data_IF_322199864532
#
_entry.id   IF_322199864532
#
_cell.length_a   1.000
_cell.length_b   1.000
_cell.length_c   1.000
_cell.angle_alpha   90.00
_cell.angle_beta   90.00
_cell.angle_gamma   90.00
#
_symmetry.space_group_name_H-M   'P 1'
#
loop_
_entity.id
_entity.type
_entity.pdbx_description
1 polymer ?
#
# COMPACT_ATOMS: atom_id res chain seq x y z
N UNK A 1 -35.04 -63.60 -19.10
CA UNK A 1 -34.38 -62.88 -20.17
C UNK A 1 -34.66 -61.17 -20.04
N UNK A 2 -33.47 -60.62 -19.62
CA UNK A 2 -33.06 -59.30 -19.90
C UNK A 2 -34.14 -58.34 -20.33
N UNK A 3 -34.42 -57.05 -19.91
CA UNK A 3 -34.49 -56.22 -18.84
C UNK A 3 -34.94 -55.12 -19.32
N UNK A 4 -35.50 -53.85 -18.75
CA UNK A 4 -35.33 -52.59 -18.96
C UNK A 4 -34.88 -51.54 -18.09
N UNK A 5 -33.77 -50.26 -19.10
CA UNK A 5 -32.76 -49.92 -18.71
C UNK A 5 -33.73 -48.62 -18.43
N UNK A 6 -34.10 -48.32 -17.45
CA UNK A 6 -34.46 -47.01 -16.68
C UNK A 6 -32.71 -45.98 -16.49
N UNK A 7 -33.40 -45.17 -17.51
CA UNK A 7 -32.54 -43.60 -17.50
C UNK A 7 -32.42 -42.94 -15.99
N UNK A 8 -31.21 -43.16 -15.04
CA UNK A 8 -31.04 -42.04 -14.05
C UNK A 8 -29.99 -41.29 -14.43
N UNK A 9 -31.19 -39.88 -14.66
CA UNK A 9 -29.84 -38.76 -14.78
C UNK A 9 -29.69 -38.48 -13.36
N UNK A 10 -28.46 -38.35 -13.06
CA UNK A 10 -27.65 -37.50 -11.73
C UNK A 10 -27.65 -36.58 -11.88
N UNK A 11 -28.29 -35.44 -11.44
CA UNK A 11 -27.71 -33.94 -11.49
C UNK A 11 -27.32 -34.25 -10.43
N UNK A 12 -26.17 -32.97 -10.02
CA UNK A 12 -25.57 -32.16 -8.38
C UNK A 12 -24.17 -33.10 -8.41
N UNK A 13 -23.12 -32.00 -8.36
CA UNK A 13 -22.91 -30.58 -7.99
C UNK A 13 -21.69 -30.18 -8.27
N UNK A 14 -21.17 -29.27 -9.12
CA UNK A 14 -20.63 -28.46 -9.24
C UNK A 14 -20.10 -28.16 -8.63
N UNK A 15 -19.09 -28.48 -7.62
CA UNK A 15 -17.90 -27.44 -6.49
C UNK A 15 -17.46 -26.04 -6.88
N UNK A 16 -18.57 -25.23 -6.18
CA UNK A 16 -18.29 -23.80 -6.78
C UNK A 16 -17.06 -23.67 -5.93
N UNK A 17 -15.91 -23.63 -6.15
CA UNK A 17 -14.75 -22.81 -5.98
C UNK A 17 -14.57 -21.18 -5.79
N UNK A 18 -14.90 -20.36 -4.92
CA UNK A 18 -15.01 -19.14 -4.80
C UNK A 18 -14.12 -18.54 -5.65
N UNK A 19 -14.74 -17.46 -6.49
CA UNK A 19 -13.94 -16.35 -7.38
C UNK A 19 -12.91 -15.02 -6.65
N UNK A 20 -12.01 -15.86 -6.09
CA UNK A 20 -10.90 -14.72 -5.90
C UNK A 20 -10.62 -13.92 -7.14
N UNK A 21 -11.23 -12.98 -6.65
CA UNK A 21 -10.81 -11.47 -7.98
C UNK A 21 -9.19 -11.23 -8.15
N UNK A 22 -8.87 -12.09 -9.23
CA UNK A 22 -7.74 -11.93 -9.51
C UNK A 22 -7.78 -10.95 -10.38
N UNK A 23 -6.90 -9.80 -9.83
CA UNK A 23 -6.30 -8.69 -10.63
C UNK A 23 -5.40 -9.29 -11.27
N UNK A 24 -5.58 -9.37 -12.44
CA UNK A 24 -4.98 -10.39 -13.74
C UNK A 24 -4.25 -9.35 -14.32
N UNK A 25 -2.98 -9.16 -13.18
CA UNK A 25 -1.76 -8.76 -14.65
C UNK A 25 -1.66 -9.47 -15.47
N UNK A 26 -1.64 -8.38 -16.75
CA UNK A 26 -2.04 -9.08 -17.95
C UNK A 26 -0.37 -9.76 -18.24
N UNK A 27 -0.16 -11.06 -18.66
CA UNK A 27 1.04 -11.35 -18.99
C UNK A 27 1.44 -10.84 -19.84
N UNK A 28 2.81 -10.14 -19.42
CA UNK A 28 3.77 -9.54 -20.27
C UNK A 28 4.23 -10.47 -21.63
N UNK A 29 4.29 -9.77 -22.96
CA UNK A 29 3.89 -10.60 -23.86
C UNK A 29 5.01 -11.61 -24.28
N UNK A 30 6.96 -11.52 -23.27
CA UNK A 30 7.09 -12.81 -23.01
C UNK A 30 6.82 -13.81 -22.63
N UNK A 31 5.65 -13.68 -21.88
CA UNK A 31 4.97 -14.66 -20.66
C UNK A 31 4.04 -15.34 -21.20
N UNK A 32 3.01 -14.55 -22.37
CA UNK A 32 2.12 -14.85 -22.76
C UNK A 32 2.67 -15.57 -24.04
N UNK A 33 4.07 -15.08 -24.59
CA UNK A 33 4.56 -15.93 -26.18
C UNK A 33 5.01 -17.64 -25.39
N UNK A 34 5.60 -18.20 -23.86
CA UNK A 34 5.60 -18.74 -23.67
C UNK A 34 4.64 -19.84 -23.34
N UNK A 35 3.48 -19.43 -22.73
CA UNK A 35 2.16 -19.99 -22.69
C UNK A 35 2.09 -20.93 -23.96
N UNK A 36 1.84 -19.49 -25.04
CA UNK A 36 1.63 -20.21 -26.14
C UNK A 36 2.84 -21.37 -27.23
N UNK A 37 3.42 -21.03 -26.43
CA UNK A 37 4.93 -22.48 -26.84
C UNK A 37 4.23 -23.22 -26.45
N UNK A 38 4.06 -23.23 -25.14
CA UNK A 38 3.68 -24.74 -24.07
C UNK A 38 2.59 -25.25 -25.21
N UNK A 39 1.95 -24.75 -25.38
CA UNK A 39 0.09 -24.74 -25.93
C UNK A 39 0.35 -25.43 -27.18
N UNK A 40 1.36 -24.77 -28.43
CA UNK A 40 1.61 -25.11 -29.55
C UNK A 40 2.18 -26.71 -30.11
N UNK A 41 2.12 -27.73 -29.07
CA UNK A 41 2.52 -28.89 -28.95
C UNK A 41 4.01 -28.87 -29.86
N UNK A 42 5.17 -28.32 -29.01
CA UNK A 42 6.09 -28.02 -29.09
C UNK A 42 7.18 -29.30 -28.99
N UNK A 43 7.79 -30.02 -29.92
CA UNK A 43 8.70 -31.56 -29.87
C UNK A 43 9.49 -31.49 -28.86
N UNK A 44 9.30 -32.58 -27.69
CA UNK A 44 10.76 -32.46 -26.81
C UNK A 44 11.99 -32.93 -27.24
N UNK A 45 12.56 -32.39 -26.42
CA UNK A 45 14.24 -32.92 -27.11
C UNK A 45 14.29 -34.87 -27.58
N UNK A 46 13.83 -35.19 -26.01
CA UNK A 46 13.67 -36.28 -26.13
C UNK A 46 13.29 -37.50 -27.38
N UNK A 47 11.71 -36.67 -27.94
CA UNK A 47 11.52 -36.93 -29.16
C UNK A 47 12.38 -36.80 -30.74
N UNK A 48 12.88 -35.95 -30.35
CA UNK A 48 13.18 -35.71 -31.42
C UNK A 48 14.87 -36.25 -31.27
N UNK A 49 15.41 -36.91 -30.04
CA UNK A 49 16.38 -37.79 -30.33
C UNK A 49 16.34 -39.09 -31.04
N UNK A 50 15.27 -39.31 -30.07
CA UNK A 50 14.62 -40.67 -30.61
C UNK A 50 13.86 -40.68 -32.20
N UNK A 51 13.55 -40.14 -32.94
CA UNK A 51 13.27 -39.93 -34.15
C UNK A 51 14.79 -39.87 -35.34
N UNK A 52 16.16 -39.36 -34.54
CA UNK A 52 17.52 -39.21 -35.25
C UNK A 52 17.75 -41.16 -35.05
N UNK A 53 18.07 -41.35 -34.24
CA UNK A 53 17.94 -42.55 -34.26
C UNK A 53 17.33 -44.11 -34.71
N UNK A 54 16.24 -43.61 -35.08
CA UNK A 54 15.16 -44.36 -35.83
C UNK A 54 16.08 -44.07 -37.10
N UNK A 55 15.80 -43.23 -37.48
CA UNK A 55 16.53 -42.77 -39.01
C UNK A 55 17.59 -43.12 -39.16
N UNK A 56 18.70 -43.42 -38.44
CA UNK A 56 20.05 -44.01 -38.20
C UNK A 56 19.78 -45.47 -38.65
N UNK A 57 18.97 -45.80 -37.63
CA UNK A 57 18.22 -47.29 -38.33
C UNK A 57 18.11 -47.77 -39.78
N UNK A 58 17.49 -46.79 -40.62
CA UNK A 58 17.46 -47.06 -41.93
C UNK A 58 18.54 -47.65 -42.62
N UNK A 59 18.68 -48.09 -44.00
CA UNK A 59 19.16 -48.37 -44.78
C UNK A 59 20.20 -47.54 -45.57
N UNK A 60 19.60 -46.60 -45.37
CA UNK A 60 20.32 -44.83 -46.04
C UNK A 60 20.22 -43.76 -45.57
N UNK A 61 21.14 -42.98 -45.23
CA UNK A 61 20.68 -41.60 -45.24
C UNK A 61 20.30 -41.20 -45.66
N UNK A 62 19.53 -39.88 -44.93
CA UNK A 62 18.80 -39.16 -45.24
C UNK A 62 19.00 -37.74 -44.63
N UNK A 63 18.60 -36.73 -45.69
CA UNK A 63 18.73 -34.98 -45.40
C UNK A 63 18.07 -35.05 -43.99
N UNK A 64 17.05 -35.66 -43.29
CA UNK A 64 16.14 -34.75 -42.50
C UNK A 64 17.00 -35.73 -40.99
N UNK A 65 18.00 -36.81 -41.16
CA UNK A 65 19.09 -37.13 -40.21
C UNK A 65 19.63 -36.08 -39.69
N UNK A 66 20.17 -35.10 -40.68
CA UNK A 66 21.32 -33.90 -40.51
C UNK A 66 20.82 -32.87 -40.23
N UNK A 67 19.24 -33.01 -40.20
CA UNK A 67 18.85 -31.65 -39.80
C UNK A 67 17.94 -31.66 -38.23
N UNK A 68 17.80 -33.13 -37.95
CA UNK A 68 17.54 -33.24 -36.72
C UNK A 68 18.60 -33.43 -35.75
N UNK A 69 20.22 -33.77 -36.52
CA UNK A 69 21.76 -33.59 -35.72
C UNK A 69 21.61 -32.33 -35.56
N UNK A 70 21.26 -31.40 -36.56
CA UNK A 70 21.75 -30.31 -36.24
C UNK A 70 20.51 -29.28 -35.31
N UNK A 71 19.25 -29.66 -35.01
CA UNK A 71 18.38 -28.99 -34.16
C UNK A 71 18.68 -29.36 -32.97
N UNK A 72 19.20 -30.67 -32.65
CA UNK A 72 19.79 -31.07 -31.63
C UNK A 72 21.21 -30.92 -31.18
N UNK A 73 21.66 -30.71 -31.52
CA UNK A 73 23.39 -29.76 -31.49
C UNK A 73 22.53 -28.10 -30.94
N UNK A 74 22.06 -27.68 -32.09
CA UNK A 74 21.89 -26.42 -31.62
C UNK A 74 20.90 -26.05 -30.25
N UNK A 75 19.77 -27.09 -29.93
CA UNK A 75 19.21 -26.99 -28.52
C UNK A 75 20.02 -26.91 -27.54
N UNK A 76 21.30 -28.53 -27.32
CA UNK A 76 21.97 -29.18 -26.51
C UNK A 76 22.86 -27.51 -26.40
N UNK A 77 23.89 -26.97 -27.49
CA UNK A 77 24.38 -25.76 -26.92
C UNK A 77 23.64 -24.94 -25.87
N UNK A 78 21.74 -24.40 -27.07
CA UNK A 78 21.50 -23.02 -26.49
C UNK A 78 21.20 -23.65 -24.89
N UNK A 79 21.18 -24.82 -24.37
CA UNK A 79 20.34 -24.97 -23.23
C UNK A 79 21.45 -25.20 -21.70
N UNK A 80 22.87 -25.53 -22.71
CA UNK A 80 24.03 -25.83 -21.76
C UNK A 80 24.33 -24.22 -21.21
N UNK A 81 24.74 -22.85 -22.54
CA UNK A 81 25.04 -21.90 -22.24
C UNK A 81 23.80 -21.18 -21.13
N UNK A 82 22.73 -21.41 -21.34
CA UNK A 82 21.84 -20.43 -20.82
C UNK A 82 21.77 -20.92 -19.26
N UNK A 83 21.84 -22.20 -19.22
CA UNK A 83 21.94 -22.91 -17.58
C UNK A 83 22.97 -22.28 -17.17
N UNK A 84 24.13 -22.36 -17.64
CA UNK A 84 25.60 -21.37 -16.98
C UNK A 84 25.26 -20.12 -16.27
N UNK A 85 24.89 -19.70 -17.66
CA UNK A 85 24.45 -17.90 -17.83
C UNK A 85 23.57 -17.49 -16.57
N UNK A 86 22.43 -18.45 -15.82
CA UNK A 86 21.27 -18.54 -15.13
C UNK A 86 21.61 -19.15 -13.46
N UNK A 87 23.06 -19.78 -13.50
CA UNK A 87 23.48 -20.32 -12.80
C UNK A 87 24.68 -19.15 -12.25
N UNK A 88 25.61 -18.48 -12.89
CA UNK A 88 26.26 -17.41 -12.92
C UNK A 88 25.18 -16.04 -12.27
N UNK A 89 23.63 -15.84 -12.71
CA UNK A 89 23.05 -15.06 -12.30
C UNK A 89 22.81 -15.28 -10.93
N UNK A 90 21.87 -17.02 -10.26
CA UNK A 90 21.83 -16.94 -9.05
C UNK A 90 23.27 -16.85 -8.49
N UNK A 91 24.67 -17.23 -8.86
CA UNK A 91 25.88 -16.44 -7.90
C UNK A 91 26.29 -15.11 -7.91
N UNK A 92 25.24 -14.53 -7.99
CA UNK A 92 25.79 -12.75 -7.89
C UNK A 92 26.02 -12.27 -9.55
N UNK A 93 26.36 -12.72 -10.60
CA UNK A 93 27.08 -12.06 -11.52
C UNK A 93 25.26 -11.83 -12.32
N UNK A 94 24.58 -10.98 -11.75
CA UNK A 94 23.44 -10.04 -12.61
C UNK A 94 23.81 -9.92 -13.57
N UNK A 95 22.83 -10.43 -14.58
CA UNK A 95 22.39 -10.40 -15.98
C UNK A 95 21.30 -9.41 -16.03
N UNK A 96 21.18 -8.78 -17.37
CA UNK A 96 20.63 -7.20 -17.64
C UNK A 96 19.00 -8.11 -18.10
N UNK A 97 18.51 -7.17 -18.13
CA UNK A 97 17.40 -7.58 -17.91
C UNK A 97 17.04 -7.38 -19.31
N UNK A 98 17.84 -6.82 -20.53
CA UNK A 98 17.80 -7.05 -21.97
C UNK A 98 18.96 -8.67 -22.34
N UNK A 99 19.64 -8.90 -21.71
CA UNK A 99 20.19 -10.34 -21.92
C UNK A 99 19.11 -11.49 -21.74
N UNK A 100 18.67 -11.50 -20.79
CA UNK A 100 17.47 -12.76 -20.29
C UNK A 100 15.79 -12.46 -21.08
N UNK A 101 15.91 -11.39 -21.33
CA UNK A 101 14.99 -10.84 -22.61
C UNK A 101 15.52 -11.74 -24.01
N UNK A 102 16.56 -11.44 -24.65
CA UNK A 102 17.27 -12.41 -25.54
C UNK A 102 17.47 -14.09 -25.24
N UNK A 103 17.36 -14.31 -24.06
CA UNK A 103 17.76 -15.69 -23.39
C UNK A 103 16.11 -16.43 -23.88
N UNK A 104 15.09 -15.03 -23.52
CA UNK A 104 13.91 -16.00 -23.44
C UNK A 104 13.59 -16.10 -25.05
N UNK A 105 13.33 -15.15 -25.34
CA UNK A 105 13.41 -15.24 -27.60
C UNK A 105 13.81 -15.94 -28.04
N UNK A 106 14.91 -16.17 -27.77
CA UNK A 106 15.79 -17.30 -28.36
C UNK A 106 15.36 -18.98 -27.94
N UNK A 107 15.12 -19.14 -26.70
CA UNK A 107 14.36 -20.07 -26.56
C UNK A 107 13.25 -20.56 -26.98
N UNK A 108 12.27 -19.30 -26.87
CA UNK A 108 10.91 -19.68 -27.90
C UNK A 108 10.97 -19.40 -29.53
N UNK A 109 12.16 -18.95 -30.09
CA UNK A 109 12.40 -19.32 -31.19
C UNK A 109 12.94 -20.96 -31.85
N UNK A 110 13.38 -21.59 -30.47
CA UNK A 110 14.23 -22.81 -30.96
C UNK A 110 12.64 -23.75 -31.01
N UNK A 111 11.56 -23.67 -30.92
CA UNK A 111 10.69 -24.31 -31.20
C UNK A 111 10.50 -25.92 -30.43
N UNK A 112 11.90 -26.06 -29.60
CA UNK A 112 11.84 -27.42 -28.73
C UNK A 112 11.16 -26.68 -27.94
N UNK A 113 10.36 -27.87 -26.79
CA UNK A 113 10.02 -27.76 -26.15
C UNK A 113 10.87 -27.84 -24.38
N UNK A 114 11.31 -26.48 -23.70
CA UNK A 114 12.30 -25.84 -22.58
C UNK A 114 11.72 -25.34 -21.44
N UNK A 115 11.00 -26.13 -21.10
CA UNK A 115 9.61 -25.38 -19.55
C UNK A 115 10.68 -24.98 -18.35
N UNK A 116 11.61 -25.92 -18.07
CA UNK A 116 12.35 -25.13 -17.19
C UNK A 116 13.29 -24.14 -17.17
N UNK A 117 14.02 -23.94 -18.59
CA UNK A 117 14.72 -23.20 -18.80
C UNK A 117 14.01 -21.56 -18.40
N UNK A 118 13.05 -21.87 -19.62
CA UNK A 118 12.38 -21.03 -19.83
C UNK A 118 11.57 -20.16 -18.59
N UNK A 119 10.96 -20.96 -17.62
CA UNK A 119 10.41 -20.39 -16.36
C UNK A 119 11.67 -19.90 -15.20
N UNK A 120 13.04 -20.24 -15.34
CA UNK A 120 14.13 -19.88 -14.75
C UNK A 120 14.50 -18.28 -15.03
N UNK A 121 14.38 -18.46 -16.76
CA UNK A 121 14.38 -17.24 -17.38
C UNK A 121 13.62 -16.29 -16.97
N UNK A 122 12.26 -16.65 -17.07
CA UNK A 122 10.87 -15.58 -17.02
C UNK A 122 11.17 -15.18 -15.29
N UNK A 123 11.48 -15.90 -14.24
CA UNK A 123 11.75 -15.78 -12.70
C UNK A 123 12.46 -14.66 -13.18
N UNK A 124 13.75 -14.91 -13.31
CA UNK A 124 15.13 -14.02 -13.16
C UNK A 124 14.33 -12.82 -13.54
N UNK A 125 13.65 -12.40 -14.91
CA UNK A 125 13.12 -11.56 -15.47
C UNK A 125 12.34 -10.61 -14.36
N UNK A 126 11.19 -11.17 -13.75
CA UNK A 126 10.58 -10.92 -12.84
C UNK A 126 11.40 -10.13 -11.35
N UNK A 127 12.09 -10.53 -11.49
CA UNK A 127 13.29 -10.12 -10.34
C UNK A 127 13.79 -8.95 -10.88
N UNK A 128 14.61 -9.12 -11.88
CA UNK A 128 15.86 -8.11 -12.31
C UNK A 128 14.29 -7.01 -13.05
N UNK A 129 13.56 -7.18 -13.05
CA UNK A 129 12.68 -6.07 -13.10
C UNK A 129 12.21 -5.20 -12.16
N UNK A 130 11.88 -6.11 -10.98
CA UNK A 130 11.54 -5.30 -9.61
C UNK A 130 12.57 -5.15 -9.03
N UNK A 131 13.78 -5.22 -9.01
CA UNK A 131 14.82 -4.35 -8.61
C UNK A 131 15.07 -3.17 -9.36
N UNK A 132 15.08 -2.77 -10.43
CA UNK A 132 15.25 -1.66 -11.31
C UNK A 132 14.32 -0.69 -10.83
N UNK A 133 12.94 -1.20 -10.59
CA UNK A 133 11.52 -0.38 -10.25
C UNK A 133 11.92 0.27 -8.85
N UNK A 134 12.78 -0.53 -7.37
CA UNK A 134 13.10 -0.49 -6.71
C UNK A 134 14.64 0.81 -6.47
N UNK A 135 15.16 1.14 -7.14
CA UNK A 135 16.13 1.89 -7.71
C UNK A 135 15.51 3.13 -8.19
N UNK A 136 14.71 3.02 -8.93
CA UNK A 136 14.49 4.28 -10.37
C UNK A 136 13.17 5.00 -8.32
N UNK A 137 12.59 4.18 -7.79
CA UNK A 137 12.07 4.83 -6.65
C UNK A 137 12.51 5.69 -5.60
N UNK A 138 14.03 5.07 -5.52
CA UNK A 138 14.77 5.42 -4.72
C UNK A 138 15.97 6.56 -5.04
N UNK A 139 15.60 7.84 -6.15
CA UNK A 139 15.96 8.70 -6.26
C UNK A 139 17.05 9.25 -5.09
N UNK A 140 18.12 9.87 -5.69
CA UNK A 140 18.96 10.16 -4.54
C UNK A 140 18.40 11.82 -3.94
N UNK A 141 17.93 12.50 -4.69
CA UNK A 141 16.99 13.95 -4.59
C UNK A 141 15.99 13.75 -3.75
N UNK A 142 14.97 12.43 -3.04
CA UNK A 142 14.25 12.45 -2.95
C UNK A 142 13.62 11.46 -1.91
N UNK A 143 13.45 11.29 -0.68
CA UNK A 143 12.90 10.28 0.10
C UNK A 143 11.87 9.91 -0.96
N UNK A 144 11.68 7.94 -0.50
CA UNK A 144 10.39 7.16 -1.55
C UNK A 144 9.54 7.40 -0.40
N UNK A 145 7.86 7.54 -1.11
CA UNK A 145 6.47 7.49 -0.47
C UNK A 145 6.38 5.75 0.35
N UNK A 146 6.08 5.68 1.71
CA UNK A 146 5.95 4.61 2.67
C UNK A 146 4.85 3.69 1.70
N UNK A 147 3.84 4.39 0.92
CA UNK A 147 3.27 2.89 0.71
C UNK A 147 3.71 3.02 -0.98
N UNK A 148 4.33 3.52 -1.68
CA UNK A 148 5.31 2.94 -2.62
C UNK A 148 6.54 2.17 -2.39
N UNK A 149 6.57 2.23 -1.49
CA UNK A 149 7.88 1.41 -0.89
C UNK A 149 7.31 -0.41 -0.54
N UNK A 150 5.50 -0.15 0.42
CA UNK A 150 5.18 -1.35 0.58
C UNK A 150 4.53 -1.77 -0.50
N UNK A 151 4.05 -1.30 -1.01
CA UNK A 151 4.06 -1.99 -2.81
C UNK A 151 5.11 -2.98 -3.43
N UNK A 152 5.76 -2.32 -3.28
CA UNK A 152 7.29 -2.65 -3.75
C UNK A 152 7.85 -4.02 -2.92
N UNK A 153 7.64 -4.41 -1.83
CA UNK A 153 7.99 -5.05 -0.47
C UNK A 153 6.95 -6.31 -1.13
N UNK A 154 5.67 -6.18 -1.17
CA UNK A 154 4.64 -6.95 -1.69
C UNK A 154 4.98 -7.67 -2.67
N UNK A 155 5.10 -6.53 -4.15
CA UNK A 155 5.50 -7.06 -5.44
C UNK A 155 7.12 -7.96 -5.51
N UNK A 156 7.87 -7.96 -4.50
CA UNK A 156 9.09 -8.88 -4.53
C UNK A 156 8.69 -10.28 -3.72
N UNK A 157 8.11 -10.07 -2.73
CA UNK A 157 7.17 -11.36 -2.55
C UNK A 157 7.08 -12.38 -3.15
N UNK A 158 5.77 -11.48 -4.33
CA UNK A 158 5.20 -12.16 -5.52
C UNK A 158 6.25 -12.28 -6.43
N UNK A 159 7.01 -11.82 -6.28
CA UNK A 159 8.16 -12.78 -7.31
C UNK A 159 9.01 -13.52 -7.02
N UNK A 160 8.82 -13.77 -5.86
CA UNK A 160 9.42 -15.16 -5.20
C UNK A 160 10.83 -14.45 -4.84
N UNK A 161 11.23 -13.74 -4.71
CA UNK A 161 12.44 -12.54 -4.26
C UNK A 161 12.31 -12.64 -2.35
N UNK A 162 13.62 -13.29 -1.64
CA UNK A 162 13.44 -13.04 -0.27
C UNK A 162 14.36 -11.50 0.10
N UNK A 163 13.34 -10.83 0.77
CA UNK A 163 13.76 -9.51 0.78
C UNK A 163 15.02 -9.34 1.28
N UNK A 164 15.29 -10.44 2.46
CA UNK A 164 16.33 -10.01 3.25
C UNK A 164 17.76 -10.76 2.53
N UNK A 165 17.86 -11.49 1.82
CA UNK A 165 19.22 -11.71 0.92
C UNK A 165 19.44 -11.37 -0.48
N UNK A 166 18.17 -10.34 -0.53
CA UNK A 166 18.12 -9.26 -1.92
C UNK A 166 18.83 -7.50 -1.04
N UNK A 167 20.11 -7.67 -2.55
CA UNK A 167 20.68 -6.22 -1.75
C UNK A 167 20.01 -5.07 -1.87
N UNK A 168 18.57 -4.85 -3.07
CA UNK A 168 18.02 -3.76 -2.61
C UNK A 168 16.40 -4.16 -1.93
N UNK A 169 16.17 -4.99 -1.55
CA UNK A 169 15.25 -5.64 -0.93
C UNK A 169 15.95 -5.10 0.78
N UNK A 170 16.94 -5.83 0.87
CA UNK A 170 17.35 -5.79 2.78
C UNK A 170 17.32 -4.50 2.49
N UNK A 171 17.86 -3.51 1.88
CA UNK A 171 17.93 -2.01 2.21
C UNK A 171 16.54 -1.21 2.71
N UNK A 172 15.40 -2.00 1.78
CA UNK A 172 14.19 -1.13 1.28
C UNK A 172 13.08 -1.80 2.26
N UNK A 173 13.03 -3.42 2.41
CA UNK A 173 12.13 -3.80 3.13
C UNK A 173 11.96 -3.28 5.13
N UNK A 174 13.26 -2.57 5.51
CA UNK A 174 13.07 -1.76 7.04
C UNK A 174 13.07 -0.88 6.77
N UNK A 175 12.72 0.00 5.77
CA UNK A 175 12.68 1.33 5.82
C UNK A 175 10.89 1.67 5.56
N UNK A 176 10.63 0.53 4.98
CA UNK A 176 9.14 -0.01 4.56
C UNK A 176 8.23 -0.08 5.74
N UNK A 177 9.04 -0.72 6.51
CA UNK A 177 8.58 -1.21 7.86
C UNK A 177 8.57 -0.14 8.94
N UNK A 178 9.45 0.85 8.94
CA UNK A 178 9.65 1.81 10.24
C UNK A 178 8.50 2.99 9.63
N UNK A 179 8.27 3.28 8.64
CA UNK A 179 6.91 3.71 8.02
C UNK A 179 5.95 3.22 7.96
N UNK A 180 6.01 2.25 7.80
CA UNK A 180 4.57 1.29 8.03
C UNK A 180 3.64 1.49 9.77
N UNK A 181 4.84 1.21 10.52
CA UNK A 181 4.99 0.96 12.11
C UNK A 181 4.17 2.96 11.94
N UNK A 182 5.06 3.49 11.89
CA UNK A 182 4.51 4.96 11.80
C UNK A 182 2.99 5.17 11.83
N UNK A 183 2.84 4.98 10.44
CA UNK A 183 1.67 5.24 9.58
C UNK A 183 0.63 4.29 10.89
N UNK A 184 0.50 3.35 11.40
CA UNK A 184 0.10 2.43 12.57
C UNK A 184 -0.18 3.22 13.82
N UNK A 185 0.77 3.77 14.24
CA UNK A 185 0.96 4.26 15.38
C UNK A 185 0.18 5.75 15.13
N UNK A 186 0.17 6.51 14.01
CA UNK A 186 -0.59 7.65 13.74
C UNK A 186 -2.41 7.06 13.39
N UNK A 187 -2.26 6.20 13.42
CA UNK A 187 -3.60 6.06 13.20
C UNK A 187 -4.55 5.66 14.74
N UNK A 188 -3.67 4.57 15.43
CA UNK A 188 -4.15 4.20 16.69
C UNK A 188 -4.16 5.76 17.39
N UNK A 189 -3.54 6.40 17.20
CA UNK A 189 -4.06 7.59 18.43
C UNK A 189 -4.67 8.24 17.59
N UNK A 190 -5.12 8.87 16.17
CA UNK A 190 -6.28 9.15 15.55
C UNK A 190 -7.59 8.48 16.16
N UNK A 191 -7.82 7.59 15.99
CA UNK A 191 -9.13 6.24 16.53
C UNK A 191 -9.31 6.69 18.00
N UNK A 192 -7.66 6.92 18.68
CA UNK A 192 -7.92 7.07 20.25
C UNK A 192 -8.51 8.25 20.60
N UNK A 193 -8.50 9.34 19.90
CA UNK A 193 -8.80 10.65 19.83
C UNK A 193 -10.33 11.10 19.62
N UNK A 194 -10.59 10.25 18.66
CA UNK A 194 -12.16 10.68 18.66
C UNK A 194 -12.93 9.67 19.44
N UNK A 195 -12.50 8.65 20.13
CA UNK A 195 -13.32 8.18 20.96
C UNK A 195 -12.83 8.40 22.64
N UNK A 196 -11.87 9.40 22.95
CA UNK A 196 -11.68 9.87 24.05
C UNK A 196 -12.04 11.35 24.00
N UNK A 197 -12.57 12.04 22.91
CA UNK A 197 -12.18 13.93 22.92
C UNK A 197 -12.55 14.10 24.12
N UNK A 198 -13.81 13.84 24.91
CA UNK A 198 -14.23 14.82 25.75
C UNK A 198 -12.87 14.72 27.33
N UNK A 199 -11.89 14.20 27.27
CA UNK A 199 -11.68 13.51 28.27
C UNK A 199 -9.92 14.48 27.99
N UNK A 200 -9.91 15.55 29.06
CA UNK A 200 -8.64 16.78 29.05
C UNK A 200 -7.01 15.58 29.36
N UNK A 201 -7.09 14.75 30.41
CA UNK A 201 -6.33 14.48 30.75
C UNK A 201 -5.79 13.78 29.56
N UNK A 202 -6.56 12.69 29.00
CA UNK A 202 -6.01 11.91 28.24
C UNK A 202 -5.63 12.57 26.55
N UNK A 203 -6.63 13.74 26.16
CA UNK A 203 -6.32 14.40 25.27
C UNK A 203 -4.84 15.03 25.16
N UNK A 204 -4.12 15.60 26.50
CA UNK A 204 -3.09 16.29 26.98
C UNK A 204 -2.21 14.95 26.86
N UNK A 205 -2.10 13.89 27.42
CA UNK A 205 -1.07 13.06 26.65
C UNK A 205 -0.79 12.65 25.16
N UNK A 206 -2.02 12.46 24.89
CA UNK A 206 -2.04 12.15 23.56
C UNK A 206 -1.33 13.23 22.54
N UNK A 207 -1.23 14.48 23.14
CA UNK A 207 -0.52 15.69 22.36
C UNK A 207 0.27 15.71 22.68
N UNK A 208 1.40 15.18 23.53
CA UNK A 208 2.60 14.76 23.98
C UNK A 208 3.04 13.93 22.87
N UNK A 209 2.40 12.66 22.56
CA UNK A 209 2.38 11.74 21.73
C UNK A 209 2.17 12.09 20.43
N UNK A 210 1.62 12.79 19.80
CA UNK A 210 1.21 13.29 18.46
C UNK A 210 2.76 14.50 18.43
N UNK A 211 3.39 15.25 19.25
CA UNK A 211 4.61 16.11 19.27
C UNK A 211 5.47 15.18 19.04
N UNK A 212 5.46 13.80 19.56
CA UNK A 212 6.90 12.97 19.26
C UNK A 212 6.75 12.35 18.16
N UNK A 213 5.43 11.85 17.40
CA UNK A 213 5.04 11.04 15.85
C UNK A 213 5.95 12.27 14.70
N UNK A 214 5.21 13.42 15.36
CA UNK A 214 6.11 14.52 14.30
C UNK A 214 7.24 14.68 14.30
N UNK A 215 8.08 14.37 15.24
CA UNK A 215 9.25 14.19 15.43
C UNK A 215 10.00 13.40 14.82
N UNK A 216 9.68 11.91 14.74
CA UNK A 216 9.97 10.53 14.10
C UNK A 216 9.66 11.08 12.73
N UNK A 217 8.86 11.46 11.91
CA UNK A 217 8.42 11.32 10.61
C UNK A 217 9.60 11.80 9.71
N UNK A 218 9.87 13.27 10.61
CA UNK A 218 11.43 14.33 9.80
C UNK A 218 12.71 12.80 9.78
N UNK A 219 12.84 12.08 11.12
CA UNK A 219 14.00 11.59 10.97
C UNK A 219 13.55 10.03 10.05
N UNK A 220 12.31 9.88 9.84
CA UNK A 220 12.25 8.53 8.91
C UNK A 220 12.66 8.51 7.27
N UNK A 221 13.47 7.87 7.00
CA UNK A 221 14.23 7.13 5.62
C UNK A 221 12.93 7.60 4.15
N UNK A 222 11.65 7.28 4.88
CA UNK A 222 10.55 7.53 4.17
C UNK A 222 9.42 8.90 4.28
N UNK A 223 9.11 8.98 3.16
CA UNK A 223 7.48 9.94 3.46
C UNK A 223 6.73 9.45 3.83
N UNK A 224 6.07 10.33 4.99
CA UNK A 224 5.18 9.88 5.34
C UNK A 224 3.58 11.30 5.30
N UNK A 225 3.87 12.19 4.84
CA UNK A 225 3.32 13.36 4.43
C UNK A 225 1.76 13.73 4.85
N UNK A 226 1.28 13.12 4.36
CA UNK A 226 -0.42 12.52 4.02
C UNK A 226 -0.34 12.64 5.24
N UNK A 227 -0.21 11.68 5.62
CA UNK A 227 -0.09 10.80 7.12
C UNK A 227 0.30 11.63 8.67
N UNK A 228 0.98 12.49 7.99
CA UNK A 228 1.75 13.69 9.10
C UNK A 228 0.67 14.80 9.00
N UNK A 229 0.26 15.23 7.83
CA UNK A 229 -0.93 16.16 7.71
C UNK A 229 -2.49 15.91 8.58
N UNK A 230 -2.67 14.63 8.67
CA UNK A 230 -3.78 14.18 9.06
C UNK A 230 -3.77 13.61 10.55
N UNK A 231 -2.73 13.53 11.17
CA UNK A 231 -2.58 13.37 12.77
C UNK A 231 -2.56 14.72 12.93
N UNK A 232 -2.11 15.79 12.30
CA UNK A 232 -2.01 17.15 12.83
C UNK A 232 -3.68 17.59 12.96
N UNK A 233 -4.22 17.30 11.80
CA UNK A 233 -5.50 18.46 11.83
C UNK A 233 -6.17 17.26 12.77
N UNK A 234 -6.47 16.07 12.92
CA UNK A 234 -7.01 15.19 14.12
C UNK A 234 -6.76 16.05 15.32
N UNK A 235 -5.67 16.18 15.72
CA UNK A 235 -4.86 16.69 17.18
C UNK A 235 -5.51 17.68 17.17
N UNK A 236 -5.65 19.15 16.26
CA UNK A 236 -5.96 20.28 16.25
C UNK A 236 -6.82 20.46 17.46
N UNK A 237 -6.42 21.33 18.60
CA UNK A 237 -7.19 21.42 19.55
C UNK A 237 -8.46 22.97 19.16
N UNK A 238 -9.43 23.24 19.38
CA UNK A 238 -10.13 23.89 19.35
C UNK A 238 -11.08 24.85 20.58
N UNK A 239 -11.77 25.64 20.59
CA UNK A 239 -12.90 26.21 21.87
C UNK A 239 -11.76 26.50 23.03
N UNK A 240 -12.76 26.73 23.95
CA UNK A 240 -11.82 27.37 25.35
C UNK A 240 -11.57 26.00 26.28
N UNK A 241 -12.11 24.98 25.75
CA UNK A 241 -11.79 23.89 26.40
C UNK A 241 -10.99 22.79 26.16
N UNK A 242 -10.63 23.32 24.99
CA UNK A 242 -9.15 22.87 24.34
C UNK A 242 -8.70 21.62 23.96
N UNK A 243 -9.95 20.87 23.83
CA UNK A 243 -10.78 19.56 22.54
C UNK A 243 -10.23 19.45 21.08
N UNK A 244 -10.15 18.15 21.20
CA UNK A 244 -9.67 17.92 19.78
C UNK A 244 -11.25 18.12 18.84
N UNK A 245 -11.54 18.32 17.30
CA UNK A 245 -13.14 17.76 16.95
C UNK A 245 -13.33 16.63 17.17
N UNK A 246 -14.98 17.14 17.41
CA UNK A 246 -15.74 15.65 17.47
C UNK A 246 -17.26 16.12 17.10
N UNK A 247 -17.59 14.93 16.33
CA UNK A 247 -18.74 15.44 15.01
C UNK A 247 -20.24 15.47 15.73
N UNK A 248 -19.98 15.01 17.29
CA UNK A 248 -21.12 14.85 18.31
C UNK A 248 -21.42 16.08 18.73
N UNK A 249 -20.71 16.91 18.59
CA UNK A 249 -20.47 18.68 19.56
C UNK A 249 -20.12 19.23 18.71
N UNK A 250 -21.63 19.88 18.09
CA UNK A 250 -21.88 21.09 17.52
C UNK A 250 -20.89 21.85 17.42
N UNK A 251 -20.47 22.86 16.43
CA UNK A 251 -19.47 24.13 16.91
C UNK A 251 -19.87 24.93 15.85
N UNK A 252 -19.06 26.00 16.41
CA UNK A 252 -19.40 27.37 15.73
C UNK A 252 -18.43 28.53 15.43
N UNK A 253 -18.15 29.18 14.00
CA UNK A 253 -16.81 29.99 13.78
C UNK A 253 -17.00 31.06 14.53
N UNK A 254 -15.48 31.81 14.96
CA UNK A 254 -16.29 33.36 16.22
C UNK A 254 -15.87 34.29 14.57
N UNK A 255 -16.51 35.17 14.28
CA UNK A 255 -16.42 35.96 13.08
C UNK A 255 -15.23 37.15 12.95
N UNK A 256 -14.46 37.13 14.23
CA UNK A 256 -13.63 37.79 14.26
C UNK A 256 -12.25 37.47 14.08
N UNK A 257 -12.12 35.73 15.34
CA UNK A 257 -10.75 34.73 14.96
C UNK A 257 -11.06 33.82 14.09
N UNK A 258 -12.00 33.21 13.47
CA UNK A 258 -11.98 32.35 12.78
C UNK A 258 -11.81 30.66 13.70
N UNK A 259 -11.42 31.17 15.19
CA UNK A 259 -11.63 30.00 15.66
C UNK A 259 -12.41 29.44 15.85
N UNK A 260 -12.91 28.13 16.32
CA UNK A 260 -14.38 27.14 16.25
C UNK A 260 -14.51 27.22 17.97
N UNK A 261 -15.45 27.08 18.38
CA UNK A 261 -16.07 26.84 19.51
C UNK A 261 -17.33 25.75 19.87
N UNK A 262 -17.45 24.95 20.59
CA UNK A 262 -19.02 24.24 21.17
C UNK A 262 -19.30 25.57 21.56
N UNK A 263 -21.22 25.08 21.17
CA UNK A 263 -22.10 25.71 21.19
C UNK A 263 -22.47 26.04 22.98
N UNK A 264 -22.40 24.32 23.56
CA UNK A 264 -22.46 25.19 25.27
C UNK A 264 -20.88 25.39 25.93
N UNK A 265 -20.36 25.50 25.05
CA UNK A 265 -18.64 25.66 25.83
C UNK A 265 -18.89 27.60 25.52
N UNK A 266 -19.71 28.43 24.52
CA UNK A 266 -20.06 29.68 24.86
C UNK A 266 -21.52 29.93 25.63
N UNK A 267 -22.07 29.28 25.83
CA UNK A 267 -23.21 29.23 26.71
C UNK A 267 -24.11 29.42 25.72
N UNK A 268 -24.21 28.90 24.46
CA UNK A 268 -25.40 29.02 23.12
C UNK A 268 -25.93 27.55 23.09
N UNK A 269 -27.43 27.59 22.90
CA UNK A 269 -27.93 26.23 22.16
C UNK A 269 -27.69 25.34 21.01
N UNK A 270 -27.09 24.13 20.59
CA UNK A 270 -26.79 23.54 19.73
C UNK A 270 -28.05 23.97 18.14
N UNK A 271 -27.87 23.88 17.36
CA UNK A 271 -29.07 23.82 16.57
C UNK A 271 -29.87 22.70 16.16
N UNK A 272 -31.47 23.01 16.58
CA UNK A 272 -32.25 21.97 16.45
C UNK A 272 -32.65 21.15 17.89
N UNK A 273 -32.44 21.87 18.74
CA UNK A 273 -32.78 21.17 20.39
C UNK A 273 -34.10 21.76 21.28
N UNK A 274 -34.27 23.31 20.31
CA UNK A 274 -35.60 23.42 20.87
C UNK A 274 -36.31 24.40 19.22
N UNK A 275 -37.95 24.23 19.15
CA UNK A 275 -38.81 24.60 18.21
C UNK A 275 -38.70 26.21 17.95
N UNK A 276 -38.47 26.41 19.06
CA UNK A 276 -38.64 28.60 19.08
C UNK A 276 -37.79 29.00 18.61
N UNK A 277 -37.65 29.56 17.53
CA UNK A 277 -37.41 30.84 17.07
C UNK A 277 -35.99 31.71 17.36
N UNK A 278 -36.17 31.71 18.75
CA UNK A 278 -35.52 33.06 19.67
C UNK A 278 -34.14 32.26 19.90
N UNK A 279 -33.87 30.82 20.49
CA UNK A 279 -32.55 30.32 20.69
C UNK A 279 -31.94 29.68 19.71
N UNK A 280 -32.06 30.37 18.79
CA UNK A 280 -30.80 30.45 17.84
C UNK A 280 -29.26 31.31 17.45
N UNK A 281 -28.26 30.47 17.13
CA UNK A 281 -27.15 31.46 17.94
C UNK A 281 -26.97 32.63 16.54
N UNK A 282 -25.83 33.91 17.27
CA UNK A 282 -26.39 35.08 16.92
C UNK A 282 -25.80 34.92 15.45
N UNK A 283 -26.63 35.53 14.55
CA UNK A 283 -26.22 36.24 12.60
C UNK A 283 -24.30 36.62 12.98
N UNK A 284 -24.02 37.33 14.24
CA UNK A 284 -22.20 37.47 14.01
C UNK A 284 -22.47 37.14 15.40
N UNK A 285 -21.52 35.92 15.54
CA UNK A 285 -20.95 35.50 16.81
C UNK A 285 -19.78 36.29 17.43
N UNK A 286 -19.48 36.43 17.98
CA UNK A 286 -18.54 37.44 19.07
C UNK A 286 -17.90 36.12 19.86
N UNK A 287 -16.66 35.86 20.08
CA UNK A 287 -16.33 34.47 21.36
C UNK A 287 -15.51 35.61 22.39
N UNK A 288 -15.96 35.19 23.48
CA UNK A 288 -15.51 35.63 24.70
C UNK A 288 -14.13 36.37 24.80
N UNK A 289 -12.94 35.94 23.81
CA UNK A 289 -12.16 36.18 24.17
C UNK A 289 -11.82 37.84 23.02
N UNK A 290 -12.23 37.32 22.01
CA UNK A 290 -12.77 38.81 21.16
C UNK A 290 -13.29 40.29 21.98
N UNK A 291 -14.56 39.64 22.63
CA UNK A 291 -15.58 40.37 23.09
C UNK A 291 -14.34 41.64 24.20
N UNK A 292 -14.02 40.40 25.17
CA UNK A 292 -12.91 40.92 25.74
C UNK A 292 -11.67 41.66 25.89
N UNK A 293 -11.10 41.32 24.10
CA UNK A 293 -9.97 42.19 23.58
C UNK A 293 -10.92 44.18 22.82
N UNK A 294 -12.35 43.49 22.87
CA UNK A 294 -13.19 44.83 22.29
C UNK A 294 -13.38 45.48 22.99
N UNK A 295 -13.40 45.49 24.49
CA UNK A 295 -13.33 46.33 25.47
C UNK A 295 -15.38 45.85 26.43
N UNK A 296 -15.75 44.91 25.22
CA UNK A 296 -17.55 44.24 25.20
C UNK A 296 -16.94 43.01 26.79
N UNK A 297 -18.38 43.65 27.37
CA UNK A 297 -18.71 42.36 28.08
C UNK A 297 -19.63 40.97 27.66
N UNK A 298 -18.81 39.95 27.71
CA UNK A 298 -19.12 38.52 26.86
C UNK A 298 -20.53 38.41 28.08
N UNK A 299 -21.95 37.93 27.69
CA UNK A 299 -22.97 37.48 28.15
C UNK A 299 -23.51 36.37 27.58
N UNK A 300 -22.99 35.02 28.62
CA UNK A 300 -24.00 33.52 27.59
C UNK A 300 -25.10 34.41 27.67
N UNK A 301 -25.71 33.05 27.23
CA UNK A 301 -27.39 32.84 26.69
C UNK A 301 -27.78 31.81 28.33
N UNK A 302 -26.90 30.89 27.87
CA UNK A 302 -27.05 29.82 28.78
C UNK A 302 -26.18 29.86 29.90
N UNK A 303 -26.19 29.02 31.10
CA UNK A 303 -25.27 28.52 32.12
C UNK A 303 -24.10 28.06 31.45
N UNK A 304 -22.70 27.93 31.41
CA UNK A 304 -21.51 27.66 30.92
C UNK A 304 -21.27 26.20 31.76
N UNK A 305 -20.73 25.58 31.15
CA UNK A 305 -20.19 24.24 31.82
C UNK A 305 -19.33 24.77 33.00
N UNK A 306 -18.80 23.95 34.12
CA UNK A 306 -17.35 24.55 34.76
C UNK A 306 -16.29 24.69 34.26
N UNK A 307 -16.00 23.82 33.34
CA UNK A 307 -14.69 23.66 32.40
C UNK A 307 -14.16 25.10 31.55
N UNK A 308 -15.49 25.60 31.41
CA UNK A 308 -15.15 26.89 30.46
C UNK A 308 -15.56 28.00 30.82
N UNK A 309 -16.17 28.23 32.47
CA UNK A 309 -16.20 28.92 33.42
C UNK A 309 -14.79 29.06 33.56
N UNK A 310 -13.62 27.86 34.11
CA UNK A 310 -12.54 28.77 34.51
C UNK A 310 -11.18 28.54 33.24
N UNK A 311 -12.39 28.57 31.99
CA UNK A 311 -11.33 29.01 30.61
C UNK A 311 -11.32 30.65 30.64
N UNK A 312 -12.64 31.21 30.83
CA UNK A 312 -13.17 32.55 31.01
C UNK A 312 -12.40 33.57 31.67
N UNK A 313 -12.59 32.85 33.27
CA UNK A 313 -11.91 33.52 34.36
C UNK A 313 -10.61 33.29 34.08
N UNK A 314 -9.90 32.65 33.72
CA UNK A 314 -8.22 32.29 33.38
C UNK A 314 -8.15 33.60 31.94
N UNK A 315 -8.68 34.07 30.98
CA UNK A 315 -8.73 34.54 30.00
C UNK A 315 -8.81 36.82 30.66
N UNK A 316 -10.12 36.61 31.39
CA UNK A 316 -9.97 37.50 32.22
C UNK A 316 -8.84 38.17 33.34
N UNK A 317 -8.37 37.23 33.66
CA UNK A 317 -7.36 37.70 34.65
C UNK A 317 -5.95 37.66 33.64
N UNK A 318 -5.73 36.84 32.96
CA UNK A 318 -4.33 37.34 31.62
C UNK A 318 -4.88 38.56 31.46
N UNK A 319 -6.06 39.15 30.83
CA UNK A 319 -6.20 40.27 30.26
C UNK A 319 -6.19 41.68 31.18
N UNK A 320 -6.31 41.52 32.44
CA UNK A 320 -6.22 42.25 33.55
C UNK A 320 -4.88 42.37 34.27
N UNK A 321 -3.66 41.45 34.18
CA UNK A 321 -2.45 41.32 34.49
C UNK A 321 -2.56 40.69 35.97
N UNK A 322 -3.47 40.18 36.03
CA UNK A 322 -3.71 39.32 37.66
C UNK A 322 -3.37 37.72 36.95
N UNK A 323 -2.46 37.48 37.76
CA UNK A 323 -2.65 35.74 38.42
C UNK A 323 -3.73 35.26 38.61
N UNK A 324 -3.75 33.89 37.70
CA UNK A 324 -5.41 32.91 38.06
C UNK A 324 -4.56 32.40 40.19
N UNK A 325 -5.45 31.92 40.28
CA UNK A 325 -5.48 31.17 41.79
C UNK A 325 -5.07 29.92 41.61
#
# INVERSE_FOLDING_TARGET
MRGPHSGSGQKHEAVHLPRLQRHQRRPCPLEAAAVRVHQTRCVERQVLASALDAARQLPCRTPEEDSLEHILACFDHWQRNVGLALDAHAANLRLSVVALEQMAKSGVALEVACPHHLHRILAALRVERWRLRVEAVRRPSTKPHVDALLRLVKEGEAAGVVLEEDPVGALMAPEAAAGKAWQDAARDIMASLQDKADNPAFVAQCQGRVKALVCEAALLPVRVDRDLERIQEAARLYCLCRQPYNDKRPMLACDHCSEWFHYDCVGLLPPGEEEDDDAVAPKDFRCPACCLKAGLQYIPQHDLPPHSLAALYRLGAWMSGRHPP
#
